data_IF_704827986424
#
_entry.id   IF_704827986424
#
_cell.length_a   1.000
_cell.length_b   1.000
_cell.length_c   1.000
_cell.angle_alpha   90.00
_cell.angle_beta   90.00
_cell.angle_gamma   90.00
#
_symmetry.space_group_name_H-M   'P 1'
#
loop_
_entity.id
_entity.type
_entity.pdbx_description
1 polymer ?
#
# COMPACT_ATOMS: atom_id res chain seq x y z
N UNK A 1 27.70 -17.19 30.90
CA UNK A 1 27.71 -17.11 31.62
C UNK A 1 27.81 -17.39 33.04
N UNK A 2 29.03 -16.88 33.96
CA UNK A 2 28.25 -18.22 35.47
C UNK A 2 27.70 -17.77 36.78
N UNK A 3 26.41 -16.78 36.18
CA UNK A 3 25.37 -16.47 37.21
C UNK A 3 24.59 -18.20 37.04
N UNK A 4 24.89 -18.65 38.04
CA UNK A 4 23.55 -19.83 38.78
C UNK A 4 22.01 -19.95 38.35
N UNK A 5 21.70 -18.44 38.71
CA UNK A 5 20.44 -17.79 38.24
C UNK A 5 20.05 -17.95 36.87
N UNK A 6 20.92 -17.37 36.23
CA UNK A 6 20.88 -17.21 34.71
C UNK A 6 20.32 -18.93 33.44
N UNK A 7 21.34 -19.61 34.53
CA UNK A 7 21.41 -21.28 34.10
C UNK A 7 20.04 -21.80 34.87
N UNK A 8 20.28 -21.55 36.16
CA UNK A 8 18.80 -22.12 36.21
C UNK A 8 17.57 -21.79 35.62
N UNK A 9 17.30 -20.68 35.10
CA UNK A 9 16.57 -19.89 34.11
C UNK A 9 16.52 -20.69 32.76
N UNK A 10 17.64 -20.44 32.11
CA UNK A 10 17.92 -21.19 30.87
C UNK A 10 17.71 -23.11 31.16
N UNK A 11 17.83 -23.56 31.97
CA UNK A 11 17.54 -24.84 31.82
C UNK A 11 15.83 -25.02 32.09
N UNK A 12 15.02 -24.35 32.62
CA UNK A 12 13.80 -24.66 32.64
C UNK A 12 13.21 -23.92 32.15
N UNK A 13 13.54 -22.89 31.15
CA UNK A 13 13.05 -22.70 29.82
C UNK A 13 13.20 -23.28 28.09
N UNK A 14 14.53 -24.20 28.99
CA UNK A 14 14.66 -24.98 27.53
C UNK A 14 13.99 -26.52 27.83
N UNK A 15 13.62 -26.74 29.13
CA UNK A 15 12.95 -28.03 29.94
C UNK A 15 11.40 -27.66 29.31
N UNK A 16 10.64 -26.56 28.79
CA UNK A 16 9.26 -26.62 28.85
C UNK A 16 9.46 -25.51 26.95
N UNK A 17 10.70 -25.67 26.53
CA UNK A 17 10.42 -25.08 25.04
C UNK A 17 10.23 -26.19 24.41
N UNK A 18 11.01 -26.84 23.91
CA UNK A 18 10.88 -28.47 22.75
C UNK A 18 11.30 -29.47 23.44
N UNK A 19 10.99 -30.78 23.18
CA UNK A 19 11.56 -32.28 23.40
C UNK A 19 12.18 -31.88 21.83
N UNK A 20 13.40 -33.32 22.32
CA UNK A 20 14.68 -33.25 21.70
C UNK A 20 14.17 -33.45 20.33
N UNK A 21 13.19 -34.28 20.37
CA UNK A 21 13.34 -34.87 18.61
C UNK A 21 12.42 -33.67 17.74
N UNK A 22 11.24 -32.70 18.52
CA UNK A 22 11.18 -31.24 17.63
C UNK A 22 12.58 -30.11 17.44
N UNK A 23 13.27 -30.52 18.31
CA UNK A 23 14.79 -29.47 17.90
C UNK A 23 15.38 -29.92 16.95
N UNK A 24 15.74 -31.35 16.92
CA UNK A 24 16.02 -31.76 15.93
C UNK A 24 15.36 -31.71 14.96
N UNK A 25 14.20 -32.01 14.53
CA UNK A 25 13.36 -31.30 13.31
C UNK A 25 13.19 -30.14 13.03
N UNK A 26 13.73 -29.14 13.74
CA UNK A 26 13.92 -27.87 13.83
C UNK A 26 15.52 -27.26 13.20
N UNK A 27 15.76 -27.68 13.62
CA UNK A 27 17.78 -27.63 13.06
C UNK A 27 18.05 -28.22 11.90
N UNK A 28 16.79 -29.22 10.91
CA UNK A 28 16.82 -30.62 9.81
C UNK A 28 16.29 -29.06 9.02
N UNK A 29 15.20 -28.83 9.52
CA UNK A 29 14.09 -27.78 8.60
C UNK A 29 14.77 -26.64 8.23
N UNK A 30 15.61 -25.81 9.19
CA UNK A 30 16.72 -24.71 9.22
C UNK A 30 17.89 -24.73 8.05
N UNK A 31 18.22 -26.03 8.11
CA UNK A 31 19.51 -26.47 7.32
C UNK A 31 19.13 -26.68 5.93
N UNK A 32 17.83 -27.10 5.76
CA UNK A 32 17.13 -26.84 4.31
C UNK A 32 17.07 -25.72 3.82
N UNK A 33 17.04 -24.55 4.19
CA UNK A 33 17.11 -23.21 4.06
C UNK A 33 18.04 -22.61 3.36
N UNK A 34 18.56 -22.31 1.82
CA UNK A 34 19.23 -21.95 1.29
C UNK A 34 19.10 -20.90 0.53
N UNK A 35 19.50 -19.67 1.36
CA UNK A 35 19.10 -18.25 0.57
C UNK A 35 20.50 -18.01 -0.06
N UNK A 36 22.00 -18.64 -0.03
CA UNK A 36 22.90 -17.66 -0.34
C UNK A 36 22.68 -17.10 -1.95
N UNK A 37 21.96 -17.61 -2.80
CA UNK A 37 21.85 -17.13 -3.90
C UNK A 37 21.10 -15.79 -4.01
N UNK A 38 20.19 -15.54 -2.53
CA UNK A 38 19.99 -14.01 -2.62
C UNK A 38 20.57 -12.80 -2.04
N UNK A 39 21.94 -13.16 -0.96
CA UNK A 39 22.43 -12.68 -0.80
C UNK A 39 23.02 -11.29 -1.63
N UNK A 40 23.68 -11.47 -3.09
CA UNK A 40 24.23 -10.28 -3.63
C UNK A 40 22.60 -9.43 -4.60
N UNK A 41 21.35 -10.02 -4.05
CA UNK A 41 20.41 -9.11 -3.96
C UNK A 41 20.13 -8.15 -3.24
N UNK A 42 20.69 -8.06 -2.21
CA UNK A 42 20.64 -6.76 -0.98
C UNK A 42 21.22 -5.67 -1.33
N UNK A 43 20.53 -4.73 -1.57
CA UNK A 43 20.68 -3.31 -2.05
C UNK A 43 20.77 -2.32 -0.82
N UNK A 44 20.23 -2.49 0.42
CA UNK A 44 20.49 -2.02 1.77
C UNK A 44 21.55 -1.64 2.06
N UNK A 45 22.27 -0.89 2.89
CA UNK A 45 23.20 -0.59 4.28
C UNK A 45 23.03 -2.19 4.85
N UNK A 46 23.86 -2.95 4.95
CA UNK A 46 23.96 -3.73 5.81
C UNK A 46 25.24 -4.41 6.66
N UNK A 47 24.65 -4.37 7.69
CA UNK A 47 25.78 -5.00 9.23
C UNK A 47 25.54 -6.29 9.66
N UNK A 48 27.03 -6.83 9.37
CA UNK A 48 26.70 -8.70 9.55
C UNK A 48 27.89 -8.35 11.10
N UNK A 49 27.17 -8.71 12.03
CA UNK A 49 28.02 -9.10 13.13
C UNK A 49 28.24 -10.49 14.00
N UNK A 50 29.16 -10.98 14.27
CA UNK A 50 29.65 -12.69 14.32
C UNK A 50 30.55 -11.80 15.46
N UNK A 51 30.15 -13.16 16.85
CA UNK A 51 31.55 -13.52 18.04
C UNK A 51 32.71 -14.18 17.38
N UNK A 52 33.63 -14.35 17.43
CA UNK A 52 34.74 -14.74 16.66
C UNK A 52 35.00 -16.32 17.22
N UNK A 53 34.57 -16.36 18.50
CA UNK A 53 34.68 -17.87 19.44
C UNK A 53 33.08 -18.26 19.40
N UNK A 54 31.85 -17.94 18.57
CA UNK A 54 30.65 -18.55 18.92
C UNK A 54 30.51 -20.01 18.38
N UNK A 55 30.59 -20.71 19.95
CA UNK A 55 29.95 -22.27 19.64
C UNK A 55 28.98 -22.98 18.45
N UNK A 56 28.20 -21.92 18.52
CA UNK A 56 26.46 -22.27 17.52
C UNK A 56 27.12 -22.44 15.98
N UNK A 57 27.63 -21.18 15.98
CA UNK A 57 27.76 -21.23 14.38
C UNK A 57 29.25 -20.44 14.15
N UNK A 58 29.97 -21.31 13.09
CA UNK A 58 31.13 -20.82 13.06
C UNK A 58 31.17 -19.40 12.37
N UNK A 59 32.33 -18.69 12.98
CA UNK A 59 32.64 -17.23 12.25
C UNK A 59 32.66 -17.17 10.90
N UNK A 60 32.98 -17.81 9.83
CA UNK A 60 33.06 -18.11 8.57
C UNK A 60 32.31 -17.83 7.62
N UNK A 61 30.69 -18.18 7.96
CA UNK A 61 29.51 -18.19 8.09
C UNK A 61 29.11 -16.95 7.82
N UNK A 62 30.04 -16.22 8.50
CA UNK A 62 29.09 -14.54 8.42
C UNK A 62 30.45 -13.93 7.80
N UNK A 63 31.57 -14.19 7.93
CA UNK A 63 32.53 -13.79 6.70
C UNK A 63 31.63 -14.17 5.53
N UNK A 64 31.40 -14.68 5.25
CA UNK A 64 30.60 -15.53 3.71
C UNK A 64 29.92 -14.67 3.60
N UNK A 65 28.66 -14.31 4.28
CA UNK A 65 27.40 -13.68 4.29
C UNK A 65 27.84 -12.10 3.85
N UNK A 66 29.06 -11.54 4.58
CA UNK A 66 29.33 -10.26 4.09
C UNK A 66 30.12 -9.98 2.84
N UNK A 67 31.28 -10.98 2.65
CA UNK A 67 31.64 -10.89 1.28
C UNK A 67 30.50 -10.95 -0.23
N UNK A 68 29.41 -11.65 0.43
CA UNK A 68 28.10 -11.72 -0.37
C UNK A 68 27.37 -10.50 -0.82
N UNK A 69 26.88 -9.80 0.11
CA UNK A 69 26.14 -8.87 0.62
C UNK A 69 27.00 -7.70 -0.06
N UNK A 70 26.95 -6.93 -1.44
CA UNK A 70 27.24 -5.42 -1.78
C UNK A 70 27.60 -4.66 -0.77
N UNK A 71 28.47 -3.99 -0.46
CA UNK A 71 29.01 -3.06 0.84
C UNK A 71 28.53 -3.07 1.84
N UNK A 72 28.23 -4.45 2.61
CA UNK A 72 28.07 -5.20 3.61
C UNK A 72 29.14 -4.56 4.48
N UNK A 73 29.13 -3.68 6.09
CA UNK A 73 30.15 -4.04 7.10
C UNK A 73 30.02 -4.95 7.44
N UNK A 74 31.53 -6.03 7.41
CA UNK A 74 31.54 -6.99 8.79
C UNK A 74 32.53 -6.53 9.75
N UNK A 75 31.82 -7.06 11.01
CA UNK A 75 32.46 -6.32 12.51
C UNK A 75 32.46 -7.81 13.40
N UNK A 76 33.20 -7.88 13.80
CA UNK A 76 34.19 -9.41 14.61
C UNK A 76 34.05 -9.09 15.89
N UNK A 77 33.27 -9.57 16.73
CA UNK A 77 33.21 -9.89 18.20
C UNK A 77 33.95 -10.20 18.92
N UNK A 78 34.48 -10.14 20.15
CA UNK A 78 35.24 -11.32 20.71
C UNK A 78 34.04 -11.72 21.79
N UNK A 79 34.22 -13.43 21.91
CA UNK A 79 33.42 -14.07 22.75
C UNK A 79 32.60 -15.30 22.50
N UNK A 80 31.99 -16.26 23.05
CA UNK A 80 31.75 -17.61 22.66
C UNK A 80 30.13 -18.05 22.34
N UNK A 81 29.48 -16.51 22.91
CA UNK A 81 28.53 -16.92 23.21
C UNK A 81 27.53 -16.54 21.42
N UNK A 82 26.39 -17.35 21.00
CA UNK A 82 25.76 -17.08 20.06
C UNK A 82 24.43 -15.98 19.85
N UNK A 83 24.01 -15.88 21.34
CA UNK A 83 22.94 -15.05 21.65
C UNK A 83 23.39 -13.82 21.51
N UNK A 84 22.86 -12.79 21.16
CA UNK A 84 23.44 -11.32 20.52
C UNK A 84 23.36 -10.61 22.08
N UNK A 85 22.47 -11.01 22.98
CA UNK A 85 22.12 -10.77 24.32
C UNK A 85 22.44 -10.90 25.46
N UNK A 86 23.59 -12.59 25.22
CA UNK A 86 24.52 -12.52 26.09
C UNK A 86 26.03 -12.62 26.18
N UNK A 87 26.72 -12.90 27.35
CA UNK A 87 27.70 -12.04 27.11
C UNK A 87 28.42 -10.89 27.57
N UNK A 88 28.79 -10.09 25.99
CA UNK A 88 28.79 -9.09 25.95
C UNK A 88 27.83 -7.99 25.12
N UNK A 89 27.01 -7.79 25.33
CA UNK A 89 25.66 -7.26 25.04
C UNK A 89 26.21 -5.25 24.70
N UNK A 90 27.07 -5.18 25.37
CA UNK A 90 27.23 -3.42 25.18
C UNK A 90 28.12 -3.79 23.86
N UNK A 91 29.14 -4.43 23.41
CA UNK A 91 29.65 -4.65 22.57
C UNK A 91 28.55 -4.90 21.28
N UNK A 92 28.18 -5.24 20.85
CA UNK A 92 26.55 -5.46 20.00
C UNK A 92 25.69 -4.41 19.80
N UNK A 93 25.71 -3.35 20.70
CA UNK A 93 25.06 -1.91 20.72
C UNK A 93 25.90 -1.16 20.14
N UNK A 94 26.96 -0.85 20.70
CA UNK A 94 28.09 -0.08 20.12
C UNK A 94 28.28 -0.27 18.54
N UNK A 95 28.27 -1.49 18.05
CA UNK A 95 28.54 -1.74 16.98
C UNK A 95 27.43 -1.52 15.45
N UNK A 96 26.09 -1.70 16.47
CA UNK A 96 24.64 -1.31 15.66
C UNK A 96 24.69 -0.01 15.74
N UNK A 97 24.97 1.10 16.95
CA UNK A 97 25.31 1.92 16.74
C UNK A 97 26.24 2.96 15.68
N UNK A 98 27.08 2.50 15.91
CA UNK A 98 27.95 3.12 14.87
C UNK A 98 27.60 2.94 13.46
N UNK A 99 27.53 2.00 13.12
CA UNK A 99 26.27 1.28 11.95
C UNK A 99 25.58 2.54 11.55
N UNK A 100 24.30 2.66 12.47
CA UNK A 100 23.34 3.31 11.69
C UNK A 100 23.78 5.04 12.41
N UNK A 101 24.58 5.45 12.83
CA UNK A 101 25.14 6.94 12.78
C UNK A 101 25.89 7.50 11.51
N UNK A 102 26.47 5.95 11.35
CA UNK A 102 26.79 6.41 9.67
C UNK A 102 26.25 6.27 9.06
N UNK A 103 25.39 5.23 8.38
CA UNK A 103 24.68 5.39 7.69
C UNK A 103 23.79 7.25 7.98
N UNK A 104 23.55 7.63 8.59
CA UNK A 104 23.02 8.65 9.03
C UNK A 104 23.34 10.00 8.64
N UNK A 105 24.76 9.96 8.27
CA UNK A 105 25.80 10.85 8.28
C UNK A 105 26.07 10.73 6.86
N UNK A 106 26.14 9.86 6.07
CA UNK A 106 26.70 9.57 4.84
C UNK A 106 25.87 8.99 3.71
N UNK A 107 24.58 9.11 4.43
CA UNK A 107 23.41 9.13 3.42
C UNK A 107 22.21 10.03 4.21
N UNK A 108 22.43 11.47 3.69
CA UNK A 108 22.06 12.40 4.75
C UNK A 108 20.52 12.30 3.29
N UNK A 109 19.63 11.07 3.33
CA UNK A 109 18.15 11.10 3.22
C UNK A 109 17.96 11.67 1.61
N UNK A 110 18.91 10.80 0.95
CA UNK A 110 18.08 11.16 -0.93
C UNK A 110 16.68 10.94 -0.49
N UNK A 111 15.92 12.06 -0.39
CA UNK A 111 14.48 12.50 -0.64
C UNK A 111 13.74 10.93 -1.16
N UNK A 112 13.22 10.05 -0.14
CA UNK A 112 12.42 8.86 -0.85
C UNK A 112 11.56 9.27 -1.63
N UNK A 113 11.64 9.48 -3.00
CA UNK A 113 10.36 10.08 -3.81
C UNK A 113 9.45 9.37 -3.02
N UNK A 114 8.39 9.37 -2.86
CA UNK A 114 7.39 8.50 -2.29
C UNK A 114 7.31 7.74 -3.21
N UNK A 115 6.42 6.06 -2.88
CA UNK A 115 6.92 5.39 -4.25
C UNK A 115 5.52 5.86 -4.76
N UNK A 116 6.21 5.92 -5.78
CA UNK A 116 4.99 6.63 -6.96
C UNK A 116 4.15 5.74 -8.09
N UNK A 117 2.45 5.39 -7.71
CA UNK A 117 2.47 4.54 -8.60
C UNK A 117 1.26 5.36 -9.84
N UNK A 118 1.15 4.89 -10.64
CA UNK A 118 0.39 5.34 -11.76
C UNK A 118 -1.11 4.57 -11.35
N UNK A 119 -2.27 5.43 -11.38
CA UNK A 119 -3.30 4.99 -10.65
C UNK A 119 -4.25 5.64 -11.44
N UNK A 120 -5.57 4.97 -11.72
CA UNK A 120 -6.99 5.58 -11.66
C UNK A 120 -7.65 5.59 -10.37
N UNK A 121 -8.43 6.96 -10.62
CA UNK A 121 -8.97 7.65 -9.01
C UNK A 121 -10.25 8.16 -9.16
N UNK A 122 -11.47 7.37 -8.89
CA UNK A 122 -12.82 7.64 -9.06
C UNK A 122 -13.57 8.48 -8.29
N UNK A 123 -13.97 9.46 -8.13
CA UNK A 123 -14.67 10.29 -6.76
C UNK A 123 -16.60 9.85 -7.40
N UNK A 124 -17.51 9.72 -5.73
CA UNK A 124 -18.87 10.00 -6.60
C UNK A 124 -19.29 10.99 -5.69
N UNK A 125 -20.75 11.37 -6.35
CA UNK A 125 -21.05 11.72 -4.48
C UNK A 125 -22.99 12.10 -5.36
N UNK A 126 -23.80 12.11 -4.16
CA UNK A 126 -24.87 11.86 -4.44
C UNK A 126 -25.33 13.35 -4.75
N UNK A 127 -26.09 13.40 -5.39
CA UNK A 127 -26.70 14.70 -6.49
C UNK A 127 -28.13 15.11 -5.28
N UNK A 128 -28.07 16.65 -4.79
CA UNK A 128 -28.71 17.22 -3.92
C UNK A 128 -29.20 16.13 -2.72
N UNK A 129 -27.65 15.90 -2.38
CA UNK A 129 -27.88 14.55 -0.90
C UNK A 129 -28.57 15.82 0.39
N UNK A 130 -28.16 16.76 0.68
CA UNK A 130 -28.45 17.84 1.61
C UNK A 130 -30.05 18.33 1.69
N UNK A 131 -30.56 18.31 0.25
CA UNK A 131 -32.15 18.64 0.29
C UNK A 131 -32.82 17.54 0.51
N UNK A 132 -31.91 16.08 0.36
CA UNK A 132 -32.77 14.59 0.26
C UNK A 132 -32.36 14.58 1.86
N UNK A 133 -31.54 14.89 2.64
CA UNK A 133 -31.65 14.26 3.68
C UNK A 133 -32.57 15.50 4.87
N UNK A 134 -32.86 16.26 4.31
CA UNK A 134 -33.70 17.40 5.05
C UNK A 134 -35.15 16.74 5.08
N UNK A 135 -35.45 16.53 3.66
CA UNK A 135 -36.79 16.13 3.23
C UNK A 135 -36.99 14.54 3.21
N UNK A 136 -36.30 13.70 4.19
CA UNK A 136 -36.63 12.52 4.48
C UNK A 136 -36.34 12.34 6.24
N UNK A 137 -36.06 13.46 6.75
CA UNK A 137 -35.37 13.16 7.77
C UNK A 137 -34.09 11.93 7.92
N UNK A 138 -33.30 12.31 9.23
CA UNK A 138 -32.14 11.75 9.92
C UNK A 138 -31.80 10.34 9.62
N UNK A 139 -33.24 9.16 9.88
CA UNK A 139 -33.29 8.05 10.41
C UNK A 139 -33.54 7.31 8.81
N UNK A 140 -34.50 7.60 7.71
CA UNK A 140 -34.61 7.18 6.66
C UNK A 140 -33.60 8.20 5.70
N UNK A 141 -32.90 8.94 5.72
CA UNK A 141 -31.29 9.06 5.03
C UNK A 141 -30.44 8.42 5.59
N UNK A 142 -30.34 7.54 6.87
CA UNK A 142 -29.58 6.80 7.00
C UNK A 142 -29.33 5.43 6.54
N UNK A 143 -30.52 5.26 6.75
CA UNK A 143 -30.87 3.40 6.13
C UNK A 143 -30.61 3.52 4.25
N UNK A 144 -31.14 4.61 3.70
CA UNK A 144 -30.48 5.27 2.33
C UNK A 144 -29.25 5.18 1.81
N UNK A 145 -28.39 6.08 3.01
CA UNK A 145 -26.63 5.90 3.03
C UNK A 145 -26.18 4.46 3.36
N UNK A 146 -26.94 3.47 4.15
CA UNK A 146 -26.24 2.26 4.25
C UNK A 146 -26.73 1.44 3.15
N UNK A 147 -27.72 1.59 2.11
CA UNK A 147 -28.21 1.02 1.14
C UNK A 147 -26.79 1.39 -0.02
N UNK A 148 -26.55 2.45 0.04
CA UNK A 148 -26.10 3.41 -1.01
C UNK A 148 -24.72 2.74 -1.13
N UNK A 149 -24.17 2.62 0.40
CA UNK A 149 -22.99 2.34 0.61
C UNK A 149 -22.65 1.08 0.30
N UNK A 150 -23.31 -0.17 1.08
CA UNK A 150 -23.67 -1.36 0.43
C UNK A 150 -23.72 -1.52 -1.42
N UNK A 151 -24.14 -1.00 -1.74
CA UNK A 151 -24.40 -1.39 -3.57
C UNK A 151 -23.02 -0.82 -4.06
N UNK A 152 -22.61 0.56 -3.61
CA UNK A 152 -20.75 1.11 -4.05
C UNK A 152 -19.91 0.52 -4.14
N UNK A 153 -19.63 -0.51 -2.44
CA UNK A 153 -19.02 -1.25 -2.36
C UNK A 153 -18.69 -2.80 -2.68
N UNK A 154 -19.90 -3.36 -3.22
CA UNK A 154 -20.30 -4.37 -4.25
C UNK A 154 -19.62 -4.11 -5.27
N UNK A 155 -20.06 -3.07 -6.15
CA UNK A 155 -19.30 -3.34 -7.41
C UNK A 155 -17.63 -2.44 -7.16
N UNK A 156 -17.60 -1.61 -6.66
CA UNK A 156 -16.11 -1.67 -6.11
C UNK A 156 -15.54 -3.29 -6.13
N UNK A 157 -16.01 -4.15 -5.29
CA UNK A 157 -15.56 -5.34 -4.77
C UNK A 157 -15.20 -5.99 -6.39
N UNK A 158 -15.98 -5.91 -7.17
CA UNK A 158 -16.81 -6.81 -8.51
C UNK A 158 -15.67 -6.47 -9.64
N UNK A 159 -15.23 -4.90 -9.56
CA UNK A 159 -14.25 -4.34 -10.48
C UNK A 159 -12.95 -3.87 -10.14
N UNK A 160 -12.48 -4.90 -8.90
CA UNK A 160 -11.34 -4.79 -8.32
C UNK A 160 -11.04 -2.97 -7.54
N UNK A 161 -11.65 -2.30 -7.44
CA UNK A 161 -11.32 -0.95 -6.89
C UNK A 161 -10.85 -1.19 -5.30
N UNK A 162 -10.12 -0.34 -5.35
CA UNK A 162 -9.63 -0.06 -3.73
C UNK A 162 -10.77 0.85 -2.87
N UNK A 163 -11.45 1.06 -1.82
CA UNK A 163 -12.20 2.10 -1.15
C UNK A 163 -10.53 2.87 -0.86
N UNK A 164 -10.71 3.98 -0.63
CA UNK A 164 -9.43 5.20 -0.04
C UNK A 164 -10.70 5.85 1.34
N UNK A 165 -10.89 6.40 0.69
CA UNK A 165 -12.26 7.37 1.80
C UNK A 165 -13.79 7.01 1.34
N UNK A 166 -14.55 7.23 2.75
CA UNK A 166 -15.53 8.25 1.72
C UNK A 166 -16.33 9.11 3.08
N UNK A 167 -16.50 10.55 2.10
CA UNK A 167 -16.97 11.71 2.71
C UNK A 167 -18.38 11.84 2.75
N UNK A 168 -18.95 11.37 4.01
CA UNK A 168 -20.37 10.63 4.57
C UNK A 168 -21.40 10.57 3.47
N UNK A 169 -21.83 10.66 1.96
CA UNK A 169 -22.93 10.44 0.70
C UNK A 169 -21.47 10.10 -0.64
N UNK A 170 -20.32 10.73 -0.32
CA UNK A 170 -19.67 10.51 -1.53
C UNK A 170 -18.24 9.34 -1.33
N UNK A 171 -18.15 8.98 -2.56
CA UNK A 171 -16.83 7.99 -2.03
C UNK A 171 -15.58 8.36 -2.97
N UNK A 172 -14.21 7.96 -2.67
CA UNK A 172 -12.99 7.64 -2.77
C UNK A 172 -12.50 6.54 -3.30
N UNK A 173 -12.35 6.46 -4.59
CA UNK A 173 -11.73 4.86 -4.62
C UNK A 173 -10.27 4.75 -5.67
N UNK A 174 -9.38 3.73 -5.62
CA UNK A 174 -8.50 4.26 -7.07
C UNK A 174 -8.47 2.46 -7.24
N UNK A 175 -8.41 2.63 -8.77
CA UNK A 175 -8.12 1.40 -9.43
C UNK A 175 -7.01 1.40 -10.03
N UNK A 176 -6.06 0.01 -10.79
CA UNK A 176 -5.13 -0.14 -11.38
C UNK A 176 -5.50 0.04 -13.15
N UNK A 177 -6.69 0.37 -13.48
CA UNK A 177 -6.67 0.09 -14.93
C UNK A 177 -7.91 1.25 -15.32
N UNK A 178 -7.91 2.22 -16.31
CA UNK A 178 -9.31 3.60 -16.51
C UNK A 178 -10.72 2.54 -16.84
N UNK A 179 -10.17 1.73 -17.90
CA UNK A 179 -11.66 1.17 -18.35
C UNK A 179 -12.23 0.56 -17.45
N UNK A 180 -11.86 -0.37 -16.46
CA UNK A 180 -11.84 -0.45 -15.22
C UNK A 180 -12.77 0.35 -14.39
N UNK A 181 -12.31 1.52 -13.64
CA UNK A 181 -12.63 2.35 -13.38
C UNK A 181 -13.81 2.81 -13.69
N UNK A 182 -14.13 3.24 -15.47
CA UNK A 182 -15.12 3.59 -15.94
C UNK A 182 -16.19 2.52 -15.85
N UNK A 183 -16.13 1.49 -16.18
CA UNK A 183 -17.01 0.28 -16.14
C UNK A 183 -17.81 0.29 -14.60
N UNK A 184 -16.83 0.91 -13.34
CA UNK A 184 -17.44 0.36 -12.03
C UNK A 184 -18.38 1.53 -12.16
N UNK A 185 -17.71 2.49 -12.23
CA UNK A 185 -18.60 3.83 -11.93
C UNK A 185 -19.93 3.55 -12.80
N UNK A 186 -20.11 3.37 -14.03
CA UNK A 186 -21.62 3.09 -14.95
C UNK A 186 -22.33 2.27 -14.14
N UNK A 187 -21.52 1.04 -13.44
CA UNK A 187 -22.53 0.16 -12.73
C UNK A 187 -22.95 0.13 -11.24
N UNK A 188 -21.88 1.34 -10.61
CA UNK A 188 -22.86 2.18 -9.22
C UNK A 188 -24.03 3.24 -9.54
N UNK A 189 -23.71 3.87 -11.02
CA UNK A 189 -24.65 4.42 -11.03
C UNK A 189 -26.20 3.89 -11.38
N UNK A 190 -25.99 2.93 -12.33
CA UNK A 190 -27.10 1.95 -12.27
C UNK A 190 -27.52 0.89 -11.33
N UNK A 191 -26.77 1.10 -10.40
CA UNK A 191 -27.02 0.24 -8.99
C UNK A 191 -27.50 0.84 -8.06
N UNK A 192 -27.25 2.56 -7.98
CA UNK A 192 -28.18 3.32 -7.55
C UNK A 192 -29.34 4.24 -7.57
N UNK A 193 -29.54 4.16 -8.88
CA UNK A 193 -30.99 4.45 -9.77
C UNK A 193 -32.10 3.65 -8.69
N UNK A 194 -31.51 2.58 -8.66
CA UNK A 194 -32.91 1.58 -8.00
C UNK A 194 -33.51 1.79 -6.57
N UNK A 195 -32.33 2.81 -6.36
CA UNK A 195 -32.73 3.60 -4.62
C UNK A 195 -33.44 5.04 -4.85
N UNK A 196 -33.89 5.45 -6.06
CA UNK A 196 -34.30 6.66 -6.21
C UNK A 196 -33.58 7.44 -6.17
N UNK A 197 -31.85 7.79 -6.17
CA UNK A 197 -30.64 8.85 -6.38
C UNK A 197 -29.86 8.39 -7.80
N UNK A 198 -29.67 9.80 -7.49
CA UNK A 198 -28.79 10.11 -8.56
C UNK A 198 -27.43 10.34 -8.15
N UNK A 199 -26.51 9.79 -8.54
CA UNK A 199 -24.89 10.19 -8.32
C UNK A 199 -23.95 10.85 -9.81
N UNK A 200 -22.94 11.71 -9.28
CA UNK A 200 -22.36 12.47 -10.33
C UNK A 200 -21.34 11.54 -9.82
N UNK A 201 -20.07 11.08 -10.94
CA UNK A 201 -18.72 10.71 -10.50
C UNK A 201 -17.94 11.63 -11.58
N UNK A 202 -16.92 11.49 -11.20
CA UNK A 202 -15.45 11.84 -11.62
C UNK A 202 -14.59 11.00 -11.64
N UNK A 203 -13.40 10.72 -13.01
CA UNK A 203 -12.31 10.31 -13.35
C UNK A 203 -11.24 10.80 -13.71
N UNK A 204 -10.04 10.26 -13.29
CA UNK A 204 -8.69 10.76 -13.44
C UNK A 204 -7.41 9.84 -13.28
N UNK A 205 -6.82 9.86 -14.29
CA UNK A 205 -5.76 8.82 -14.22
C UNK A 205 -4.14 9.64 -14.38
N UNK A 206 -2.85 8.93 -13.40
CA UNK A 206 -2.39 9.88 -13.27
C UNK A 206 -1.45 9.49 -12.07
N UNK A 207 -0.20 10.10 -11.92
CA UNK A 207 0.94 9.57 -10.72
C UNK A 207 0.36 10.27 -9.41
N UNK A 208 0.38 8.99 -8.96
CA UNK A 208 -0.42 9.10 -7.34
C UNK A 208 0.82 8.98 -6.44
N UNK A 209 0.93 9.49 -5.37
CA UNK A 209 2.28 9.15 -4.13
C UNK A 209 1.68 8.08 -3.55
N UNK A 210 2.31 6.95 -2.67
CA UNK A 210 1.31 6.23 -1.76
C UNK A 210 1.82 6.61 -0.51
N UNK A 211 0.89 6.78 0.32
CA UNK A 211 1.28 6.97 1.72
C UNK A 211 0.61 6.93 2.94
N UNK A 212 1.05 5.75 3.69
CA UNK A 212 -0.01 4.66 4.10
C UNK A 212 -0.62 3.68 3.63
N UNK A 213 -0.69 3.22 2.42
CA UNK A 213 -1.31 2.33 1.40
C UNK A 213 -2.33 3.04 0.94
N UNK A 214 -2.44 4.43 0.99
CA UNK A 214 -3.12 5.56 0.39
C UNK A 214 -2.87 6.34 -0.43
N UNK A 215 -3.80 6.46 -1.70
CA UNK A 215 -3.27 7.16 -2.80
C UNK A 215 -3.43 8.86 -2.24
N UNK A 216 -2.57 9.67 -2.94
CA UNK A 216 -2.23 11.21 -2.64
C UNK A 216 -1.50 11.84 -4.31
N UNK A 217 -1.87 13.17 -3.94
CA UNK A 217 -1.10 13.68 -4.63
C UNK A 217 -2.08 14.60 -5.80
N UNK A 218 -1.28 15.45 -6.81
CA UNK A 218 -2.12 16.20 -7.61
C UNK A 218 -3.43 15.34 -8.35
N UNK A 219 -2.96 13.87 -8.54
CA UNK A 219 -4.11 13.27 -9.83
C UNK A 219 -5.54 13.33 -8.84
N UNK A 220 -5.22 13.13 -7.64
CA UNK A 220 -6.43 12.69 -6.53
C UNK A 220 -7.39 14.41 -6.40
N UNK A 221 -6.38 15.81 -6.21
CA UNK A 221 -7.09 16.83 -6.51
C UNK A 221 -8.11 17.22 -7.82
N UNK A 222 -7.04 16.53 -9.07
CA UNK A 222 -7.70 16.74 -10.36
C UNK A 222 -8.70 15.59 -10.51
N UNK A 223 -9.22 14.58 -9.95
CA UNK A 223 -10.17 13.57 -9.99
C UNK A 223 -11.29 14.33 -9.33
N UNK A 224 -10.90 14.79 -8.10
CA UNK A 224 -11.96 15.48 -7.58
C UNK A 224 -12.63 16.53 -7.47
N UNK A 225 -11.70 17.07 -9.01
CA UNK A 225 -12.55 18.50 -9.25
C UNK A 225 -13.43 18.53 -10.72
N UNK A 226 -13.18 16.93 -11.15
CA UNK A 226 -13.78 16.65 -12.76
C UNK A 226 -14.75 16.14 -12.03
N UNK A 227 -15.23 15.52 -10.99
CA UNK A 227 -16.36 14.96 -9.95
C UNK A 227 -17.22 16.04 -9.66
N UNK A 228 -16.79 16.67 -9.02
CA UNK A 228 -17.10 18.58 -9.00
C UNK A 228 -17.88 19.03 -10.48
N UNK A 229 -17.25 18.86 -11.10
CA UNK A 229 -17.67 19.34 -12.76
C UNK A 229 -19.13 18.26 -13.13
N UNK A 230 -19.10 17.19 -12.88
CA UNK A 230 -19.60 16.11 -13.43
C UNK A 230 -21.63 16.77 -12.98
N UNK A 231 -22.32 16.71 -14.23
CA UNK A 231 -24.21 16.69 -13.56
C UNK A 231 -24.52 15.86 -13.20
N UNK A 232 -26.00 15.56 -12.89
CA UNK A 232 -26.53 14.62 -12.39
C UNK A 232 -26.60 13.34 -13.59
N UNK A 233 -26.49 12.23 -13.07
CA UNK A 233 -26.05 10.97 -13.53
C UNK A 233 -24.94 10.69 -14.67
N UNK A 234 -24.49 11.46 -14.70
CA UNK A 234 -23.22 12.19 -15.50
C UNK A 234 -22.07 11.08 -14.96
N UNK A 235 -20.98 10.73 -15.45
CA UNK A 235 -20.05 9.75 -15.39
C UNK A 235 -18.82 10.59 -16.69
N UNK A 236 -18.33 11.74 -15.62
CA UNK A 236 -17.10 12.53 -16.45
C UNK A 236 -15.43 12.48 -16.05
N UNK A 237 -14.96 12.13 -17.26
CA UNK A 237 -13.11 11.86 -17.02
C UNK A 237 -12.48 13.16 -17.80
N UNK A 238 -11.72 13.32 -17.29
CA UNK A 238 -10.30 14.14 -17.81
C UNK A 238 -9.93 13.28 -19.05
N UNK A 239 -9.19 14.15 -19.99
CA UNK A 239 -8.64 13.73 -20.97
C UNK A 239 -7.67 12.55 -21.02
N UNK A 240 -6.85 12.13 -20.07
CA UNK A 240 -5.86 11.51 -19.64
C UNK A 240 -6.36 10.28 -19.69
N UNK A 241 -7.50 10.13 -18.78
CA UNK A 241 -8.36 8.72 -18.99
C UNK A 241 -8.88 8.48 -20.35
N UNK A 242 -9.56 9.03 -20.97
CA UNK A 242 -10.15 8.63 -22.63
C UNK A 242 -8.78 8.51 -23.69
N UNK A 243 -8.13 8.70 -23.26
CA UNK A 243 -6.89 8.40 -24.20
C UNK A 243 -5.75 6.82 -23.85
N UNK A 244 -6.01 7.13 -21.97
CA UNK A 244 -5.52 6.09 -21.60
C UNK A 244 -6.42 4.37 -22.38
N UNK A 245 -7.44 4.75 -22.24
CA UNK A 245 -8.78 3.71 -22.82
C UNK A 245 -9.12 3.30 -24.45
N UNK A 246 -8.03 4.30 -25.02
CA UNK A 246 -8.32 4.06 -26.47
C UNK A 246 -8.40 2.48 -26.49
N UNK A 247 -9.66 1.71 -27.82
CA UNK A 247 -9.81 0.83 -28.29
C UNK A 247 -10.50 -0.27 -26.88
N UNK A 248 -10.83 0.29 -26.07
CA UNK A 248 -11.82 -0.54 -25.26
C UNK A 248 -12.97 -0.51 -25.38
N UNK A 249 -13.45 -0.14 -25.98
CA UNK A 249 -15.39 0.15 -26.92
C UNK A 249 -15.58 1.40 -26.16
N UNK A 250 -15.25 1.50 -25.43
CA UNK A 250 -16.06 3.20 -24.42
C UNK A 250 -16.27 4.47 -25.06
N UNK A 251 -17.10 4.57 -25.28
CA UNK A 251 -17.41 5.70 -26.71
C UNK A 251 -17.75 7.03 -25.03
N UNK A 252 -16.94 8.20 -25.52
CA UNK A 252 -17.06 9.91 -25.47
C UNK A 252 -17.72 11.17 -25.70
N UNK A 253 -18.20 12.09 -25.00
CA UNK A 253 -19.07 13.07 -25.68
C UNK A 253 -18.26 14.36 -25.03
N UNK A 254 -17.44 15.02 -26.01
CA UNK A 254 -16.60 16.05 -25.60
C UNK A 254 -17.34 17.16 -24.77
N UNK A 255 -17.00 17.31 -23.86
CA UNK A 255 -17.63 18.57 -22.86
C UNK A 255 -16.44 20.15 -22.79
N UNK A 256 -15.94 19.93 -23.30
CA UNK A 256 -14.40 20.76 -23.66
C UNK A 256 -13.31 21.01 -22.81
N UNK A 257 -12.89 22.12 -23.13
CA UNK A 257 -11.52 22.76 -22.12
C UNK A 257 -12.16 23.51 -20.75
N UNK A 258 -12.06 22.83 -19.63
CA UNK A 258 -12.45 23.86 -18.12
C UNK A 258 -11.53 23.80 -17.59
N UNK A 259 -11.67 25.07 -16.79
CA UNK A 259 -10.25 25.50 -15.72
C UNK A 259 -10.91 25.29 -14.27
N UNK A 260 -10.25 23.68 -14.20
CA UNK A 260 -10.78 23.49 -12.47
C UNK A 260 -9.94 24.43 -11.58
N UNK A 261 -10.26 24.57 -10.46
CA UNK A 261 -9.88 25.60 -9.54
C UNK A 261 -8.35 24.78 -8.68
N UNK A 262 -7.26 25.79 -9.10
CA UNK A 262 -6.46 25.18 -8.13
C UNK A 262 -5.26 23.87 -8.66
N UNK A 263 -6.08 23.42 -10.27
CA UNK A 263 -5.28 22.17 -11.12
C UNK A 263 -4.74 22.26 -12.65
N UNK A 264 -5.41 24.17 -13.09
CA UNK A 264 -5.41 24.33 -14.37
C UNK A 264 -6.30 24.23 -14.99
N UNK A 265 -6.26 24.13 -16.66
CA UNK A 265 -7.06 23.64 -17.41
C UNK A 265 -7.11 22.39 -18.22
N UNK A 266 -8.36 21.47 -18.07
CA UNK A 266 -8.42 20.46 -18.54
C UNK A 266 -9.20 20.51 -19.43
N UNK A 267 -9.13 18.77 -20.72
CA UNK A 267 -10.33 18.64 -21.63
C UNK A 267 -11.16 17.66 -20.86
N UNK A 268 -12.67 17.44 -20.43
CA UNK A 268 -13.38 16.58 -19.85
C UNK A 268 -13.79 16.07 -21.14
N UNK A 269 -14.62 14.54 -20.72
CA UNK A 269 -15.49 13.87 -21.78
C UNK A 269 -16.03 13.47 -20.49
N UNK A 270 -17.55 13.40 -21.29
CA UNK A 270 -19.08 12.48 -20.74
C UNK A 270 -18.67 10.99 -21.48
N UNK A 271 -19.08 9.82 -20.38
CA UNK A 271 -18.86 8.46 -20.90
C UNK A 271 -20.37 8.42 -21.60
N UNK A 272 -20.13 8.07 -22.87
CA UNK A 272 -21.85 8.03 -23.58
C UNK A 272 -22.54 6.74 -22.98
N UNK A 273 -23.87 7.00 -22.53
CA UNK A 273 -24.70 5.49 -22.15
C UNK A 273 -24.63 4.64 -23.08
N UNK A 274 -23.79 4.80 -24.30
CA UNK A 274 -24.00 3.51 -25.52
C UNK A 274 -23.86 1.97 -25.04
N UNK A 275 -24.62 0.93 -25.50
CA UNK A 275 -24.88 -0.40 -25.31
C UNK A 275 -23.65 -1.08 -25.96
N UNK A 276 -22.76 -1.57 -24.97
CA UNK A 276 -21.57 -2.68 -25.48
C UNK A 276 -21.94 -3.74 -26.44
N UNK A 277 -21.51 -3.36 -27.53
CA UNK A 277 -21.85 -4.43 -28.94
C UNK A 277 -20.83 -5.40 -28.07
N UNK A 278 -22.07 -6.99 -28.17
CA UNK A 278 -22.32 -8.02 -27.86
C UNK A 278 -20.85 -8.66 -28.71
#
# INVERSE_FOLDING_TARGET
>A
ATDEEVIAWAVHATRLSATPGALAALRQMNLEIDIRGLLPTIRVPTLVLHRTGDRYVPVDVSRFVAEQVPGALYHELDGIDHIPWVGDPGAVVVAVREFVERIWRDRPWEEIEPDRVLATVLFTDIVGSTEKAMTLGNARWSELLREHHSRVRGQLARFRGHEIDTAGDGFFASFDGPARAIRCARAVRDAVAELGIEIRAGLHAGECELIDGKVGGVAVHIGARVAAEAKPDEILVSGTVKDLVAGSGIQFEDRGLRTLKGVGEWHLFAVSSGAEAA
#
